data_IF_235874345257
#
_entry.id   IF_235874345257
#
_cell.length_a   1.000
_cell.length_b   1.000
_cell.length_c   1.000
_cell.angle_alpha   90.00
_cell.angle_beta   90.00
_cell.angle_gamma   90.00
#
_symmetry.space_group_name_H-M   'P 1'
#
loop_
_entity.id
_entity.type
_entity.pdbx_description
1 polymer ?
#
# COMPACT_ATOMS: atom_id res chain seq x y z
N UNK A 1 57.48 28.13 -35.80
CA UNK A 1 57.09 27.53 -35.94
C UNK A 1 55.21 27.45 -35.52
N UNK A 2 54.94 28.29 -35.98
CA UNK A 2 53.57 27.06 -36.71
C UNK A 2 52.99 26.43 -35.93
N UNK A 3 51.26 26.31 -36.18
CA UNK A 3 50.37 26.77 -36.64
C UNK A 3 49.13 27.00 -35.50
N UNK A 4 48.10 27.91 -36.24
CA UNK A 4 46.94 27.72 -36.47
C UNK A 4 45.91 27.61 -35.12
N UNK A 5 44.79 28.29 -34.48
CA UNK A 5 43.87 28.84 -35.42
C UNK A 5 42.43 28.64 -34.92
N UNK A 6 41.61 29.58 -35.15
CA UNK A 6 39.94 29.21 -34.93
C UNK A 6 39.34 29.05 -33.84
N UNK A 7 38.11 29.62 -33.78
CA UNK A 7 37.06 30.46 -34.04
C UNK A 7 36.14 31.34 -32.92
N UNK A 8 35.90 31.99 -32.87
CA UNK A 8 34.63 32.25 -32.36
C UNK A 8 33.21 31.73 -32.55
N UNK A 9 32.66 31.72 -31.46
CA UNK A 9 30.82 31.64 -32.28
C UNK A 9 30.02 31.89 -30.77
N UNK A 10 29.25 32.79 -30.84
CA UNK A 10 27.89 33.08 -29.82
C UNK A 10 27.25 31.77 -29.59
N UNK A 11 26.63 31.24 -28.39
CA UNK A 11 25.19 30.48 -28.09
C UNK A 11 24.43 31.44 -28.28
N UNK A 12 23.65 31.46 -29.11
CA UNK A 12 22.41 32.21 -29.60
C UNK A 12 20.93 31.87 -28.68
N UNK A 13 20.44 33.02 -27.76
CA UNK A 13 19.38 32.59 -26.98
C UNK A 13 17.98 32.39 -28.07
N UNK A 14 17.46 30.86 -27.72
CA UNK A 14 16.70 30.53 -28.52
C UNK A 14 14.90 31.23 -28.21
N UNK A 15 15.15 32.09 -29.08
CA UNK A 15 13.09 32.94 -29.28
C UNK A 15 12.15 31.81 -29.70
N UNK A 16 11.37 31.81 -28.45
CA UNK A 16 10.08 31.46 -29.00
C UNK A 16 9.56 31.71 -29.56
N UNK A 17 8.77 31.70 -30.81
CA UNK A 17 7.87 32.54 -31.64
C UNK A 17 6.51 31.74 -31.31
N UNK A 18 5.44 32.58 -31.87
CA UNK A 18 4.62 31.85 -31.00
C UNK A 18 3.13 31.78 -32.60
N UNK A 19 2.07 31.17 -32.58
CA UNK A 19 0.86 30.90 -33.62
C UNK A 19 0.88 29.72 -34.42
N UNK A 20 -0.01 29.11 -34.20
CA UNK A 20 -1.36 29.11 -34.82
C UNK A 20 -2.23 28.20 -33.89
N UNK A 21 -3.24 29.19 -33.91
CA UNK A 21 -4.83 28.57 -32.92
C UNK A 21 -5.85 27.75 -34.84
N UNK A 22 -6.43 26.73 -34.42
CA UNK A 22 -7.64 26.31 -35.28
C UNK A 22 -8.33 25.40 -34.65
N UNK A 23 -9.16 26.06 -33.50
CA UNK A 23 -10.85 25.69 -33.81
C UNK A 23 -11.47 24.46 -33.58
N UNK A 24 -12.62 24.12 -32.82
CA UNK A 24 -13.69 25.22 -32.17
C UNK A 24 -14.37 23.77 -31.25
N UNK A 25 -14.80 23.55 -30.27
CA UNK A 25 -16.46 22.85 -30.21
C UNK A 25 -16.52 21.98 -30.53
N UNK A 26 -16.95 20.91 -29.03
CA UNK A 26 -18.33 20.89 -28.15
C UNK A 26 -18.26 20.41 -26.57
N UNK A 27 -18.80 21.36 -26.00
CA UNK A 27 -19.13 20.97 -24.48
C UNK A 27 -20.68 20.01 -24.50
N UNK A 28 -19.50 19.30 -23.46
CA UNK A 28 -20.51 17.63 -23.40
C UNK A 28 -20.38 18.53 -21.53
N UNK A 29 -21.36 19.11 -20.86
CA UNK A 29 -21.56 19.32 -19.11
C UNK A 29 -21.89 18.03 -19.07
N UNK A 30 -21.47 16.95 -18.60
CA UNK A 30 -21.71 16.00 -17.58
C UNK A 30 -21.54 16.67 -16.10
N UNK A 31 -22.49 17.34 -15.61
CA UNK A 31 -22.67 17.89 -14.07
C UNK A 31 -22.71 16.64 -13.23
N UNK A 32 -21.86 16.15 -12.91
CA UNK A 32 -21.39 15.42 -11.18
C UNK A 32 -20.60 15.92 -10.33
N UNK A 33 -20.44 17.22 -10.64
CA UNK A 33 -19.91 17.82 -9.47
C UNK A 33 -20.85 18.02 -8.16
N UNK A 34 -21.32 16.52 -7.71
CA UNK A 34 -21.98 16.53 -6.43
C UNK A 34 -21.03 17.09 -5.56
N UNK A 35 -21.61 18.06 -5.04
CA UNK A 35 -20.61 18.32 -3.54
C UNK A 35 -20.05 17.52 -2.88
N UNK A 36 -18.97 17.17 -2.49
CA UNK A 36 -18.68 16.98 -1.98
C UNK A 36 -18.37 17.66 -0.67
N UNK A 37 -19.19 18.03 0.33
CA UNK A 37 -19.27 18.26 1.40
C UNK A 37 -17.81 18.46 2.22
N UNK A 38 -17.22 20.02 2.36
CA UNK A 38 -15.99 19.67 3.30
C UNK A 38 -15.99 19.35 4.50
N UNK A 39 -15.63 18.06 4.55
CA UNK A 39 -15.34 17.52 6.02
C UNK A 39 -14.31 18.47 6.47
N UNK A 40 -15.29 18.84 7.80
CA UNK A 40 -14.16 19.86 8.50
C UNK A 40 -12.93 19.61 8.79
N UNK A 41 -11.99 20.33 8.47
CA UNK A 41 -10.78 20.44 8.65
C UNK A 41 -10.08 19.99 9.97
N UNK A 42 -11.06 20.67 10.86
CA UNK A 42 -10.74 21.05 12.50
C UNK A 42 -10.84 19.42 13.15
N UNK A 43 -11.06 18.11 12.50
CA UNK A 43 -11.35 17.08 13.18
C UNK A 43 -9.74 15.91 12.55
N UNK A 44 -8.85 16.82 11.66
CA UNK A 44 -7.77 15.86 11.00
C UNK A 44 -6.64 16.11 11.07
N UNK A 45 -5.76 15.26 12.34
CA UNK A 45 -4.44 15.69 12.63
C UNK A 45 -3.53 15.39 10.99
N UNK A 46 -2.96 16.41 10.23
CA UNK A 46 -2.31 15.02 9.48
C UNK A 46 -0.98 14.58 9.85
N UNK A 47 -0.75 13.23 9.99
CA UNK A 47 0.88 12.98 10.71
C UNK A 47 1.87 12.57 9.12
N UNK A 48 2.60 13.10 9.71
CA UNK A 48 4.11 12.92 8.35
C UNK A 48 4.19 11.86 8.96
N UNK A 49 4.97 10.84 7.48
CA UNK A 49 5.25 10.03 7.57
C UNK A 49 6.73 10.02 8.04
N UNK A 50 6.78 11.54 7.88
CA UNK A 50 8.96 11.57 8.01
C UNK A 50 8.94 12.37 9.17
N UNK A 51 7.94 12.70 9.92
CA UNK A 51 8.05 13.22 11.44
C UNK A 51 6.87 12.37 11.83
N UNK A 52 7.94 11.02 12.36
CA UNK A 52 6.77 10.53 13.54
C UNK A 52 6.26 11.01 14.92
N UNK A 53 4.72 10.72 14.71
CA UNK A 53 4.59 11.68 16.56
C UNK A 53 5.63 11.60 17.67
N UNK A 54 6.05 12.25 18.22
CA UNK A 54 7.26 11.89 19.53
C UNK A 54 5.41 11.52 20.71
N UNK A 55 5.77 10.28 20.89
CA UNK A 55 4.96 10.22 22.13
C UNK A 55 5.54 11.10 23.08
N UNK A 56 4.41 11.05 24.44
CA UNK A 56 4.99 11.48 25.64
C UNK A 56 5.12 10.41 26.58
N UNK A 57 6.07 9.78 25.59
CA UNK A 57 6.53 8.63 26.90
C UNK A 57 8.47 8.74 27.06
N UNK A 58 8.45 9.10 28.48
CA UNK A 58 10.05 9.11 28.42
C UNK A 58 10.92 7.65 28.39
N UNK A 59 11.54 7.57 27.27
CA UNK A 59 12.17 6.52 27.03
C UNK A 59 13.36 5.89 28.17
N UNK A 60 13.59 7.33 28.23
CA UNK A 60 15.34 7.26 29.17
C UNK A 60 14.36 6.40 30.74
N UNK A 61 13.50 7.26 30.97
CA UNK A 61 13.22 6.65 32.38
C UNK A 61 12.46 5.08 32.41
N UNK A 62 11.91 4.81 31.07
CA UNK A 62 11.68 3.12 30.95
C UNK A 62 12.69 2.29 30.72
N UNK A 63 13.97 2.88 30.47
CA UNK A 63 15.13 1.94 30.08
C UNK A 63 15.51 1.87 31.14
N UNK A 64 15.66 2.29 32.27
CA UNK A 64 16.57 2.51 33.38
C UNK A 64 15.16 1.69 34.73
N UNK A 65 14.38 1.42 34.28
CA UNK A 65 13.27 0.43 34.96
C UNK A 65 13.70 -1.05 34.80
N UNK A 66 13.42 -1.56 36.27
CA UNK A 66 14.02 -3.01 36.91
C UNK A 66 12.57 -4.06 36.91
N UNK A 67 13.76 -4.81 36.35
CA UNK A 67 12.73 -6.05 36.56
C UNK A 67 11.59 -6.06 37.83
N UNK A 68 12.11 -6.21 39.12
CA UNK A 68 11.62 -5.90 40.30
C UNK A 68 10.33 -4.57 40.00
N UNK A 69 10.63 -3.67 39.79
CA UNK A 69 9.55 -2.54 39.60
C UNK A 69 8.54 -2.73 38.67
N UNK A 70 8.96 -3.29 37.83
CA UNK A 70 8.00 -3.82 36.58
C UNK A 70 6.77 -5.00 37.22
N UNK A 71 7.18 -5.67 38.05
CA UNK A 71 6.86 -6.95 38.43
C UNK A 71 5.88 -6.07 39.77
N UNK A 72 6.21 -5.00 40.51
CA UNK A 72 5.57 -4.49 41.71
C UNK A 72 4.46 -3.74 40.79
N UNK A 73 4.89 -3.28 39.99
CA UNK A 73 3.67 -2.46 38.91
C UNK A 73 2.90 -3.58 38.20
N UNK A 74 2.99 -4.86 37.80
CA UNK A 74 1.95 -5.80 37.22
C UNK A 74 1.13 -5.89 38.82
N UNK A 75 2.05 -6.17 39.59
CA UNK A 75 0.84 -6.87 41.14
C UNK A 75 0.08 -5.94 41.17
N UNK A 76 0.15 -4.65 41.52
CA UNK A 76 -0.50 -3.36 41.76
C UNK A 76 -1.38 -2.81 40.68
N UNK A 77 -1.38 -3.33 39.64
CA UNK A 77 -2.47 -3.28 38.69
C UNK A 77 -3.83 -3.97 38.75
N UNK A 78 -4.79 -3.56 38.84
CA UNK A 78 -6.15 -4.00 38.90
C UNK A 78 -6.63 -4.53 37.19
N UNK A 79 -6.10 -4.03 36.58
CA UNK A 79 -6.25 -4.17 34.92
C UNK A 79 -5.10 -5.15 34.01
N UNK A 80 -3.52 -5.63 35.09
CA UNK A 80 -3.23 -6.46 34.72
C UNK A 80 -3.72 -8.08 35.33
N UNK A 81 -4.48 -8.33 34.16
CA UNK A 81 -5.32 -9.69 34.48
C UNK A 81 -4.51 -10.79 33.74
N UNK A 82 -4.32 -11.91 34.34
CA UNK A 82 -2.85 -12.91 33.99
C UNK A 82 -3.91 -13.69 32.60
N UNK A 83 -3.22 -13.68 31.36
CA UNK A 83 -3.84 -13.95 30.27
C UNK A 83 -2.90 -15.32 30.40
N UNK A 84 -4.27 -16.99 30.59
CA UNK A 84 -3.52 -17.96 30.93
C UNK A 84 -4.49 -18.10 29.04
N UNK A 85 -3.60 -17.78 27.63
CA UNK A 85 -3.75 -17.96 26.91
C UNK A 85 -2.36 -19.50 26.40
N UNK A 86 -3.21 -20.49 26.11
CA UNK A 86 -1.98 -21.59 25.72
C UNK A 86 -2.08 -21.58 23.81
N UNK A 87 -0.56 -21.01 24.07
CA UNK A 87 -0.44 -20.57 22.55
C UNK A 87 0.32 -21.72 21.90
N UNK A 88 0.09 -23.13 22.49
CA UNK A 88 0.72 -24.37 22.30
C UNK A 88 0.23 -25.12 20.65
N UNK A 89 -0.92 -24.62 20.43
CA UNK A 89 -2.14 -25.50 19.05
C UNK A 89 -1.76 -24.07 18.10
N UNK A 90 -0.89 -22.99 18.36
CA UNK A 90 -0.69 -21.57 18.01
C UNK A 90 -0.18 -22.06 16.18
N UNK A 91 -0.86 -22.23 15.54
CA UNK A 91 0.21 -21.94 14.20
C UNK A 91 0.33 -20.79 13.59
N UNK A 92 1.18 -20.44 12.98
CA UNK A 92 1.49 -19.40 12.76
C UNK A 92 1.99 -19.49 11.55
N UNK A 93 0.72 -18.47 10.68
CA UNK A 93 0.55 -19.07 9.44
C UNK A 93 1.12 -17.31 8.85
N UNK A 94 2.27 -17.37 8.36
CA UNK A 94 2.98 -16.40 7.35
C UNK A 94 2.60 -15.65 6.13
N UNK A 95 1.49 -14.89 6.18
CA UNK A 95 0.57 -14.69 4.88
C UNK A 95 2.14 -14.67 3.49
N UNK A 96 2.18 -15.95 2.34
CA UNK A 96 3.18 -15.58 1.75
C UNK A 96 2.82 -14.29 0.49
N UNK A 97 4.29 -13.95 0.35
CA UNK A 97 4.21 -12.63 -0.31
C UNK A 97 3.40 -12.66 -2.18
N UNK A 98 2.39 -12.36 -2.42
CA UNK A 98 2.52 -12.21 -3.69
C UNK A 98 2.83 -11.72 -4.50
N UNK A 99 3.08 -12.39 -5.75
CA UNK A 99 3.89 -11.65 -6.70
C UNK A 99 2.95 -10.75 -7.42
N UNK A 100 3.36 -9.68 -7.67
CA UNK A 100 2.41 -8.28 -8.53
C UNK A 100 2.74 -8.59 -9.88
N UNK A 101 2.11 -9.40 -11.12
CA UNK A 101 2.06 -9.91 -12.13
C UNK A 101 1.12 -8.77 -13.13
N UNK A 102 1.45 -8.38 -14.27
CA UNK A 102 0.30 -8.02 -15.42
C UNK A 102 0.00 -9.11 -15.83
N UNK A 103 -1.26 -9.57 -15.66
CA UNK A 103 -2.39 -10.85 -16.47
C UNK A 103 -3.34 -10.12 -17.28
N UNK A 104 -3.80 -10.21 -18.58
CA UNK A 104 -4.69 -10.03 -19.14
C UNK A 104 -6.34 -11.16 -18.60
N UNK A 105 -6.97 -10.40 -17.76
CA UNK A 105 -8.30 -11.49 -17.68
C UNK A 105 -9.99 -10.56 -18.95
N UNK A 106 -10.68 -11.64 -18.82
CA UNK A 106 -12.23 -11.37 -19.43
C UNK A 106 -12.87 -10.09 -19.05
N UNK A 107 -13.31 -9.29 -19.47
CA UNK A 107 -13.98 -8.13 -18.64
C UNK A 107 -14.92 -8.60 -17.72
N UNK A 108 -15.86 -9.51 -18.56
CA UNK A 108 -17.23 -10.55 -17.57
C UNK A 108 -16.46 -10.90 -16.44
N UNK A 109 -15.33 -11.85 -15.94
CA UNK A 109 -15.05 -12.23 -15.18
C UNK A 109 -14.57 -11.57 -14.30
N UNK A 110 -13.41 -9.93 -14.70
CA UNK A 110 -13.11 -9.20 -13.63
C UNK A 110 -14.01 -8.48 -12.94
N UNK A 111 -15.68 -7.92 -13.96
CA UNK A 111 -16.61 -7.09 -13.40
C UNK A 111 -17.15 -8.44 -12.32
N UNK A 112 -17.66 -9.84 -12.66
CA UNK A 112 -18.12 -10.51 -11.79
C UNK A 112 -17.65 -10.55 -10.12
N UNK A 113 -16.07 -10.49 -10.14
CA UNK A 113 -15.23 -10.56 -9.04
C UNK A 113 -15.58 -9.39 -8.56
N UNK A 114 -15.29 -8.28 -8.83
CA UNK A 114 -15.50 -6.46 -8.53
C UNK A 114 -17.11 -6.34 -8.11
N UNK A 115 -18.27 -7.19 -8.71
CA UNK A 115 -19.38 -6.79 -8.22
C UNK A 115 -19.92 -7.48 -6.65
N UNK A 116 -18.47 -8.07 -6.31
CA UNK A 116 -18.81 -8.80 -5.29
C UNK A 116 -18.05 -7.66 -3.91
N UNK A 117 -17.78 -6.82 -4.62
CA UNK A 117 -16.79 -5.47 -3.00
C UNK A 117 -15.56 -5.41 -3.58
N UNK A 118 -14.79 -4.91 -2.50
CA UNK A 118 -13.47 -4.84 -1.73
C UNK A 118 -13.06 -6.06 -1.27
N UNK A 119 -11.83 -6.14 -2.04
CA UNK A 119 -11.48 -7.91 -1.72
C UNK A 119 -10.85 -8.86 -3.06
N UNK A 120 -11.64 -8.56 -4.35
CA UNK A 120 -12.10 -9.27 -5.44
C UNK A 120 -10.35 -10.00 -5.97
N UNK A 121 -9.44 -9.33 -5.82
CA UNK A 121 -8.02 -10.04 -6.04
C UNK A 121 -7.89 -10.95 -5.12
N UNK A 122 -7.89 -10.63 -3.99
CA UNK A 122 -8.14 -12.00 -3.54
C UNK A 122 -8.93 -13.40 -3.32
N UNK A 123 -9.71 -12.93 -3.44
CA UNK A 123 -10.86 -13.87 -4.31
C UNK A 123 -10.73 -14.79 -5.54
N UNK A 124 -10.20 -14.15 -6.36
CA UNK A 124 -9.92 -14.18 -7.89
C UNK A 124 -8.36 -14.98 -7.66
N UNK A 125 -7.85 -15.05 -6.22
CA UNK A 125 -6.12 -15.92 -6.06
C UNK A 125 -6.99 -16.86 -5.23
N UNK A 126 -7.85 -17.04 -4.51
CA UNK A 126 -8.21 -18.13 -3.88
C UNK A 126 -8.74 -19.33 -4.33
N UNK A 127 -9.99 -18.68 -6.09
CA UNK A 127 -9.98 -19.46 -7.47
C UNK A 127 -9.17 -19.95 -7.57
N UNK A 128 -7.72 -19.58 -7.55
CA UNK A 128 -6.85 -20.14 -9.08
C UNK A 128 -6.00 -20.69 -7.71
N UNK A 129 -5.86 -20.71 -6.75
CA UNK A 129 -5.53 -22.04 -5.82
C UNK A 129 -6.37 -22.96 -5.45
N UNK A 130 -7.80 -23.26 -5.41
CA UNK A 130 -8.55 -24.21 -5.30
C UNK A 130 -8.46 -25.23 -6.80
N UNK A 131 -8.21 -24.50 -8.10
CA UNK A 131 -8.27 -24.99 -9.07
C UNK A 131 -6.81 -25.89 -9.47
N UNK A 132 -5.27 -25.23 -8.90
CA UNK A 132 -4.50 -25.74 -8.75
C UNK A 132 -4.24 -26.96 -7.67
N UNK A 133 -4.96 -26.66 -6.63
CA UNK A 133 -4.57 -28.18 -5.35
C UNK A 133 -5.57 -28.92 -6.30
N UNK A 134 -6.62 -28.89 -6.92
CA UNK A 134 -7.56 -29.89 -7.54
C UNK A 134 -6.96 -30.65 -8.69
N UNK A 135 -6.04 -29.98 -9.04
CA UNK A 135 -5.25 -30.41 -10.54
C UNK A 135 -3.75 -31.26 -10.08
N UNK A 136 -3.64 -31.05 -8.70
CA UNK A 136 -1.98 -31.38 -8.20
C UNK A 136 -2.59 -32.53 -7.33
N UNK A 137 -3.58 -33.15 -6.67
CA UNK A 137 -3.90 -34.24 -6.06
C UNK A 137 -2.99 -35.68 -7.21
N UNK A 138 -2.13 -36.23 -6.49
CA UNK A 138 -1.45 -37.05 -7.38
C UNK A 138 -2.33 -38.69 -7.53
N UNK A 139 -2.44 -38.57 -8.77
CA UNK A 139 -3.14 -39.99 -9.46
C UNK A 139 -2.65 -40.76 -8.84
N UNK A 140 -2.69 -41.56 -7.06
CA UNK A 140 -2.76 -42.58 -6.09
C UNK A 140 -2.77 -43.77 -7.10
N UNK A 141 -1.25 -44.36 -8.05
CA UNK A 141 -1.05 -45.66 -8.43
C UNK A 141 -1.63 -46.62 -7.81
N UNK A 142 -2.24 -47.47 -7.89
CA UNK A 142 -2.78 -48.41 -7.75
C UNK A 142 -1.80 -49.09 -7.41
N UNK A 143 -0.70 -49.76 -6.45
CA UNK A 143 0.36 -50.92 -6.44
C UNK A 143 -0.58 -52.32 -6.38
N UNK A 144 -0.80 -52.59 -8.06
CA UNK A 144 -0.99 -54.18 -7.77
C UNK A 144 0.30 -54.95 -7.61
#
# INVERSE_FOLDING_TARGET
MAKSGTKSSAISKGEKSPSRARSAAHSATSSRRAAREKTSEENNTIVSRYEPIRGRTDWAALDALTDEQIEEAVRNDPDAVPLDIDWSDGVVVMPARKKAISIRIDEDVLDFFKSEGDGYQGRMNAVLRSYMLQKAKPKTKKRT
#
